data_IF_540105168163
#
_entry.id   IF_540105168163
#
_cell.length_a   1.000
_cell.length_b   1.000
_cell.length_c   1.000
_cell.angle_alpha   90.00
_cell.angle_beta   90.00
_cell.angle_gamma   90.00
#
_symmetry.space_group_name_H-M   'P 1'
#
loop_
_entity.id
_entity.type
_entity.pdbx_description
1 polymer ?
#
# COMPACT_ATOMS: atom_id res chain seq x y z
N UNK A 1 -7.43 34.12 -43.65
CA UNK A 1 -8.28 33.45 -43.08
C UNK A 1 -8.47 31.77 -43.32
N UNK A 2 -7.52 30.86 -42.64
CA UNK A 2 -7.63 29.57 -42.81
C UNK A 2 -6.77 28.87 -41.43
N UNK A 3 -7.24 28.67 -40.50
CA UNK A 3 -6.69 28.23 -39.16
C UNK A 3 -5.85 26.96 -39.50
N UNK A 4 -5.00 26.62 -38.97
CA UNK A 4 -4.68 24.90 -38.70
C UNK A 4 -5.15 24.34 -37.97
N UNK A 5 -5.96 23.46 -37.79
CA UNK A 5 -6.38 22.36 -36.98
C UNK A 5 -5.51 21.92 -36.43
N UNK A 6 -4.93 22.66 -35.08
CA UNK A 6 -4.47 21.39 -34.38
C UNK A 6 -4.94 20.54 -33.22
N UNK A 7 -4.95 19.33 -33.57
CA UNK A 7 -5.45 17.76 -32.54
C UNK A 7 -4.90 17.92 -31.20
N UNK A 8 -5.10 18.76 -30.77
CA UNK A 8 -4.82 18.41 -29.30
C UNK A 8 -5.85 17.47 -28.58
N UNK A 9 -4.85 16.43 -28.54
CA UNK A 9 -5.13 14.92 -27.69
C UNK A 9 -5.10 15.43 -26.36
N UNK A 10 -6.07 15.81 -25.83
CA UNK A 10 -6.16 15.79 -24.13
C UNK A 10 -5.78 14.07 -23.37
N UNK A 11 -4.62 14.08 -22.46
CA UNK A 11 -4.54 12.30 -22.10
C UNK A 11 -6.21 12.69 -20.93
N UNK A 12 -7.21 12.35 -21.24
CA UNK A 12 -8.56 12.15 -20.31
C UNK A 12 -8.29 10.41 -20.24
N UNK A 13 -7.83 10.70 -19.29
CA UNK A 13 -7.74 9.18 -18.48
C UNK A 13 -6.63 8.44 -17.89
N UNK A 14 -5.90 9.31 -17.56
CA UNK A 14 -5.01 8.31 -16.17
C UNK A 14 -6.28 8.44 -15.00
N UNK A 15 -6.18 7.14 -15.03
CA UNK A 15 -7.26 6.67 -13.62
C UNK A 15 -6.02 6.68 -12.63
N UNK A 16 -6.21 8.03 -11.95
CA UNK A 16 -5.26 8.01 -10.76
C UNK A 16 -5.93 6.84 -9.56
N UNK A 17 -5.34 5.56 -9.57
CA UNK A 17 -4.66 4.81 -8.45
C UNK A 17 -5.00 5.78 -7.46
N UNK A 18 -5.53 5.36 -5.88
CA UNK A 18 -5.51 6.03 -4.76
C UNK A 18 -4.60 6.12 -4.55
N UNK A 19 -3.64 7.24 -4.72
CA UNK A 19 -2.16 7.84 -4.39
C UNK A 19 -1.62 7.57 -2.97
N UNK A 20 -1.29 6.30 -2.94
CA UNK A 20 -1.15 5.73 -1.38
C UNK A 20 0.19 6.89 -1.04
N UNK A 21 -0.40 7.46 0.10
CA UNK A 21 0.60 8.53 0.53
C UNK A 21 1.91 8.39 1.07
N UNK A 22 2.12 8.97 2.47
CA UNK A 22 3.13 8.76 2.97
C UNK A 22 3.16 7.48 3.73
N UNK A 23 4.25 6.44 3.98
CA UNK A 23 4.19 5.52 4.88
C UNK A 23 4.37 5.58 6.39
N UNK A 24 2.84 5.71 7.01
CA UNK A 24 2.71 5.24 8.58
C UNK A 24 2.76 4.50 9.16
N UNK A 25 2.72 3.37 8.82
CA UNK A 25 3.01 2.04 9.89
C UNK A 25 4.12 1.27 9.14
N UNK A 26 5.37 0.76 9.70
CA UNK A 26 5.91 -0.15 9.40
C UNK A 26 6.49 -1.48 10.49
N UNK A 27 5.91 -2.54 10.41
CA UNK A 27 6.13 -3.88 11.45
C UNK A 27 6.99 -4.96 10.85
N UNK A 28 8.41 -5.07 11.20
CA UNK A 28 8.84 -6.04 10.79
C UNK A 28 9.51 -7.40 11.51
N UNK A 29 9.20 -8.20 10.56
CA UNK A 29 9.77 -9.62 11.29
C UNK A 29 8.75 -9.69 12.57
N UNK A 30 7.87 -9.36 12.68
CA UNK A 30 6.80 -9.44 13.86
C UNK A 30 6.54 -11.35 14.42
N UNK A 31 6.99 -11.79 15.44
CA UNK A 31 7.01 -12.73 16.19
C UNK A 31 5.99 -12.64 17.43
N UNK A 32 5.08 -13.02 17.66
CA UNK A 32 4.09 -13.38 18.59
C UNK A 32 3.78 -14.67 18.85
N UNK A 33 3.91 -15.39 20.06
CA UNK A 33 2.68 -16.52 20.65
C UNK A 33 2.22 -16.15 21.84
N UNK A 34 1.52 -17.43 22.33
CA UNK A 34 1.08 -17.90 23.74
C UNK A 34 2.43 -18.38 25.11
N UNK A 35 2.72 -17.92 25.62
CA UNK A 35 3.94 -18.94 26.56
C UNK A 35 2.43 -19.77 26.99
N UNK A 36 2.94 -20.90 26.59
CA UNK A 36 2.32 -22.24 27.34
C UNK A 36 3.54 -23.17 27.74
N UNK A 37 3.10 -23.69 29.27
CA UNK A 37 3.93 -24.47 29.89
C UNK A 37 4.83 -25.88 29.34
N UNK A 38 3.74 -26.25 27.87
CA UNK A 38 4.44 -27.00 27.18
C UNK A 38 4.97 -26.93 25.88
N UNK A 39 5.45 -25.74 25.20
CA UNK A 39 5.95 -25.39 24.09
C UNK A 39 5.38 -24.11 23.64
N UNK A 40 6.15 -23.41 23.25
CA UNK A 40 5.68 -22.26 22.20
C UNK A 40 5.15 -21.71 20.98
N UNK A 41 3.78 -21.57 21.10
CA UNK A 41 3.01 -21.96 19.93
C UNK A 41 2.78 -20.64 19.49
N UNK A 42 3.51 -20.24 18.31
CA UNK A 42 3.67 -19.12 17.79
C UNK A 42 2.20 -18.54 16.98
N UNK A 43 1.84 -17.22 17.31
CA UNK A 43 0.35 -17.03 16.29
C UNK A 43 1.00 -16.14 15.48
N UNK A 44 2.09 -15.36 15.28
CA UNK A 44 2.90 -14.94 13.99
C UNK A 44 4.03 -15.01 14.12
N UNK A 45 4.24 -15.64 13.07
CA UNK A 45 5.70 -16.05 12.39
C UNK A 45 6.40 -14.74 11.41
N UNK A 46 7.43 -14.16 11.62
CA UNK A 46 8.28 -13.49 10.76
C UNK A 46 7.35 -12.58 9.83
N UNK A 47 6.01 -11.99 10.35
CA UNK A 47 5.11 -11.24 9.84
C UNK A 47 5.64 -9.69 9.57
N UNK A 48 5.58 -9.62 8.40
CA UNK A 48 6.36 -7.86 7.48
C UNK A 48 4.68 -7.14 7.57
N UNK A 49 4.60 -5.73 7.42
CA UNK A 49 3.33 -5.12 7.01
C UNK A 49 3.92 -3.95 7.30
N UNK A 50 3.93 -2.96 6.00
CA UNK A 50 3.89 -1.54 5.83
C UNK A 50 2.04 -1.19 5.41
N UNK A 51 2.09 0.19 5.94
CA UNK A 51 0.91 1.07 5.70
C UNK A 51 1.20 1.90 5.32
N UNK A 52 0.63 2.66 4.43
CA UNK A 52 -0.05 4.23 3.32
C UNK A 52 -1.04 5.11 4.07
N UNK A 53 -0.76 6.33 4.11
CA UNK A 53 -1.93 7.02 4.15
C UNK A 53 -3.34 6.87 3.22
N UNK A 54 -4.26 6.86 3.37
CA UNK A 54 -5.55 6.12 2.02
C UNK A 54 -5.72 4.97 2.04
N UNK A 55 -4.88 3.76 2.64
CA UNK A 55 -4.62 2.45 2.76
C UNK A 55 -5.66 2.25 3.94
N UNK A 56 -6.71 1.14 3.49
CA UNK A 56 -7.65 -0.01 4.58
C UNK A 56 -6.93 -1.40 4.15
N UNK A 57 -6.31 -1.86 5.43
CA UNK A 57 -5.75 -3.26 5.71
C UNK A 57 -6.41 -3.83 6.69
#
# INVERSE_FOLDING_TARGET
>A
MQQDLQTQTTPADAQTAPRSGREILEVKAVRRGFDKSQGELLVLDGVNLSLREGEIV
#
